data_IF_848313369252
#
_entry.id   IF_848313369252
#
_cell.length_a   1.000
_cell.length_b   1.000
_cell.length_c   1.000
_cell.angle_alpha   90.00
_cell.angle_beta   90.00
_cell.angle_gamma   90.00
#
_symmetry.space_group_name_H-M   'P 1'
#
loop_
_entity.id
_entity.type
_entity.pdbx_description
1 polymer ?
#
# COMPACT_ATOMS: atom_id res chain seq x y z
N UNK A 1 2.43 -3.62 -5.02
CA UNK A 1 2.49 -3.49 -3.70
C UNK A 1 1.08 -4.08 -3.13
N UNK A 2 0.73 -4.40 -2.36
CA UNK A 2 -0.53 -5.43 -1.82
C UNK A 2 -1.17 -4.81 -0.81
N UNK A 3 -2.29 -4.33 -0.85
CA UNK A 3 -2.88 -3.84 0.22
C UNK A 3 -3.94 -5.40 0.88
N UNK A 4 -3.48 -4.94 2.12
CA UNK A 4 -4.51 -6.60 3.04
C UNK A 4 -4.97 -6.29 3.51
N UNK A 5 -6.44 -6.21 3.72
CA UNK A 5 -7.03 -6.12 5.12
C UNK A 5 -7.16 -7.17 6.28
N UNK A 6 -6.27 -6.76 7.34
CA UNK A 6 -5.65 -7.96 8.68
C UNK A 6 -6.55 -7.78 9.75
N UNK A 7 -8.08 -7.07 9.73
CA UNK A 7 -8.66 -7.00 10.42
C UNK A 7 -9.52 -8.49 11.51
N UNK A 8 -9.23 -9.58 10.49
CA UNK A 8 -9.44 -11.02 10.31
C UNK A 8 -8.49 -11.57 10.34
N UNK A 9 -7.45 -11.69 11.47
CA UNK A 9 -6.14 -11.98 12.02
C UNK A 9 -5.97 -13.55 11.08
N UNK A 10 -6.87 -14.28 11.27
CA UNK A 10 -7.31 -15.68 11.11
C UNK A 10 -7.40 -15.89 9.44
N UNK A 11 -8.15 -15.01 9.06
CA UNK A 11 -8.78 -15.20 7.41
C UNK A 11 -8.27 -13.55 6.49
N UNK A 12 -6.91 -12.84 6.34
CA UNK A 12 -6.37 -12.10 6.00
C UNK A 12 -7.03 -11.96 4.16
N UNK A 13 -7.70 -10.75 4.20
CA UNK A 13 -8.01 -10.69 2.75
C UNK A 13 -7.32 -9.20 1.99
N UNK A 14 -7.04 -10.20 0.79
CA UNK A 14 -6.31 -9.16 -0.17
C UNK A 14 -7.00 -8.16 -0.42
N UNK A 15 -7.36 -6.47 -0.41
CA UNK A 15 -8.71 -5.38 -0.63
C UNK A 15 -7.68 -5.08 -1.94
N UNK A 16 -6.68 -4.71 -2.66
CA UNK A 16 -6.05 -3.89 -4.13
C UNK A 16 -4.93 -4.54 -4.00
N UNK A 17 -4.49 -4.56 -5.60
CA UNK A 17 -3.51 -4.91 -5.95
C UNK A 17 -2.91 -3.30 -7.06
N UNK A 18 -1.33 -2.97 -6.19
CA UNK A 18 -1.10 -2.14 -7.14
C UNK A 18 0.01 -1.89 -7.81
N UNK A 19 0.08 -1.97 -8.97
CA UNK A 19 0.67 -1.98 -10.12
C UNK A 19 2.32 -1.15 -9.76
N UNK A 20 3.13 -1.72 -8.98
CA UNK A 20 4.33 -0.76 -8.86
C UNK A 20 5.81 -1.11 -10.41
N UNK A 21 5.54 0.05 -10.64
CA UNK A 21 6.93 0.07 -12.27
C UNK A 21 8.11 -0.48 -12.01
N UNK A 22 8.15 -0.04 -10.82
CA UNK A 22 9.66 -0.63 -10.25
C UNK A 22 9.47 -1.04 -8.72
N UNK A 23 10.76 -1.42 -8.47
CA UNK A 23 11.36 -2.21 -6.91
C UNK A 23 10.94 -0.83 -5.59
N UNK A 24 9.82 -1.25 -5.32
CA UNK A 24 9.17 -0.54 -3.90
C UNK A 24 10.36 -1.64 -2.80
N UNK A 25 10.97 -0.21 -2.20
CA UNK A 25 12.58 -0.35 -1.28
C UNK A 25 11.68 -0.43 0.09
N UNK A 26 10.47 0.44 0.12
CA UNK A 26 10.39 0.67 1.93
C UNK A 26 8.95 1.05 1.92
N UNK A 27 7.97 1.02 2.90
CA UNK A 27 6.63 2.02 3.08
C UNK A 27 6.16 2.56 4.26
N UNK A 28 6.05 3.80 4.58
CA UNK A 28 5.86 4.27 5.80
C UNK A 28 3.99 4.76 5.95
N UNK A 29 3.68 4.63 7.03
CA UNK A 29 2.24 5.03 6.81
C UNK A 29 2.27 5.93 7.80
N UNK A 30 1.41 7.28 7.74
CA UNK A 30 1.57 8.34 8.83
C UNK A 30 -0.43 8.54 8.66
N UNK A 31 -1.27 8.48 9.37
CA UNK A 31 -2.96 8.69 9.57
C UNK A 31 -2.70 8.11 8.02
N UNK A 32 -3.75 9.20 7.22
CA UNK A 32 -4.27 8.45 5.87
C UNK A 32 -3.73 8.09 5.30
N UNK A 33 -2.64 7.98 4.99
CA UNK A 33 -1.45 7.71 3.89
C UNK A 33 -0.22 6.64 3.70
N UNK A 34 0.10 5.93 2.99
CA UNK A 34 1.22 5.34 2.49
C UNK A 34 2.49 5.85 1.71
N UNK A 35 3.14 5.47 2.47
CA UNK A 35 4.48 6.57 1.50
C UNK A 35 5.51 5.49 1.03
N UNK A 36 5.08 5.34 -0.04
CA UNK A 36 5.86 4.12 -1.02
C UNK A 36 7.47 4.75 -1.66
N UNK A 37 8.86 4.17 -1.20
CA UNK A 37 9.53 4.28 -1.85
C UNK A 37 9.71 3.24 -3.40
N UNK A 38 9.03 3.91 -4.54
CA UNK A 38 9.17 3.32 -5.58
C UNK A 38 10.10 3.66 -6.37
N UNK A 39 11.49 3.11 -6.13
CA UNK A 39 12.70 2.12 -6.90
C UNK A 39 12.91 3.98 -7.09
N UNK A 40 13.08 3.95 -9.23
CA UNK A 40 13.45 4.68 -10.18
C UNK A 40 12.24 6.51 -10.32
N UNK A 41 11.38 6.03 -9.94
CA UNK A 41 9.59 6.31 -9.93
C UNK A 41 9.87 7.32 -8.69
N UNK A 42 10.18 7.72 -7.25
CA UNK A 42 10.81 7.98 -6.63
C UNK A 42 9.77 8.08 -5.43
N UNK A 43 8.99 8.63 -5.18
CA UNK A 43 8.07 8.67 -3.87
C UNK A 43 6.61 8.71 -4.48
N UNK A 44 5.87 7.39 -3.95
CA UNK A 44 4.40 7.35 -4.67
C UNK A 44 3.57 7.53 -3.14
N UNK A 45 2.56 8.41 -3.01
CA UNK A 45 1.73 8.62 -1.89
C UNK A 45 -0.05 8.14 -2.32
N UNK A 46 0.10 7.39 -1.14
CA UNK A 46 -1.50 6.36 -1.62
C UNK A 46 -2.54 7.12 -0.27
N UNK A 47 -3.51 7.64 -0.85
CA UNK A 47 -4.58 7.44 -0.14
C UNK A 47 -5.23 6.64 0.82
N UNK A 48 -4.73 5.70 1.57
CA UNK A 48 -5.64 4.56 2.25
C UNK A 48 -6.40 5.00 3.21
N UNK A 49 -7.37 5.64 3.56
CA UNK A 49 -8.43 5.91 3.99
C UNK A 49 -9.37 5.09 3.59
N UNK A 50 -9.65 5.02 2.58
CA UNK A 50 -10.45 3.46 1.91
C UNK A 50 -9.98 2.36 1.50
N UNK A 51 -9.61 1.41 1.88
CA UNK A 51 -8.43 0.53 1.74
C UNK A 51 -9.02 -0.39 0.61
N UNK A 52 -10.14 -0.38 0.06
CA UNK A 52 -11.11 -1.28 -0.85
C UNK A 52 -10.05 -0.39 -2.05
N UNK A 53 -9.94 1.21 -2.14
CA UNK A 53 -10.05 2.30 -3.17
C UNK A 53 -8.45 3.28 -2.70
N UNK A 54 -7.74 2.78 -2.33
CA UNK A 54 -6.30 3.28 -2.23
C UNK A 54 -6.10 4.11 -3.69
#
# INVERSE_FOLDING_TARGET
MRVIDVSNTSAPLETALLEVGDTAWDVAVSGNFAYLADGLAGLRILDISDPANP
#
